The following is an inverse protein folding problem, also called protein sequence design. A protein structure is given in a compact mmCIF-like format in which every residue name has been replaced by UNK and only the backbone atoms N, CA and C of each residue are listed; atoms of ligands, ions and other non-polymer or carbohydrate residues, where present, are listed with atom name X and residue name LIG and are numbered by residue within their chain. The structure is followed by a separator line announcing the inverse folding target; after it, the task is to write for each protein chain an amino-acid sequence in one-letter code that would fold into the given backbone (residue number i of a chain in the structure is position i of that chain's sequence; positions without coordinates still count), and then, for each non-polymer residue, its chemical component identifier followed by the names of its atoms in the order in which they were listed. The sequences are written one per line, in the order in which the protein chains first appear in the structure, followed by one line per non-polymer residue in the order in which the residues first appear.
data_IF_938942491356
#
_entry.id   IF_938942491356
#
_cell.length_a   1.000
_cell.length_b   1.000
_cell.length_c   1.000
_cell.angle_alpha   90.00
_cell.angle_beta   90.00
_cell.angle_gamma   90.00
#
_symmetry.space_group_name_H-M   'P 1'
#
loop_
_entity.id
_entity.type
_entity.pdbx_description
1 polymer ?
#
# COMPACT_ATOMS: atom_id res chain seq x y z
N UNK A 1 -2.43 -0.79 27.69
CA UNK A 1 -0.87 -0.22 26.47
C UNK A 1 -1.40 0.23 25.16
N UNK A 2 -0.88 1.79 25.31
CA UNK A 2 -1.19 2.66 24.25
C UNK A 2 -0.75 2.02 22.61
N UNK A 3 -1.94 1.04 21.66
CA UNK A 3 -1.16 1.10 20.74
C UNK A 3 -0.56 2.50 20.10
N UNK A 4 1.10 2.60 19.20
CA UNK A 4 1.84 2.99 18.54
C UNK A 4 1.04 3.68 18.16
N UNK A 5 0.02 4.90 17.73
CA UNK A 5 -0.85 5.37 16.52
C UNK A 5 0.88 5.83 15.52
N UNK A 6 0.83 5.60 14.22
CA UNK A 6 1.28 6.60 13.38
C UNK A 6 1.70 7.93 13.85
N UNK A 7 0.89 8.28 14.84
CA UNK A 7 1.12 9.46 15.39
C UNK A 7 2.69 9.87 15.93
N UNK A 8 3.10 10.81 15.18
CA UNK A 8 4.47 11.10 15.00
C UNK A 8 4.80 11.98 16.30
N UNK A 9 3.42 12.46 16.90
CA UNK A 9 3.23 13.72 17.57
C UNK A 9 1.90 13.77 18.11
N UNK A 10 1.79 13.76 19.69
CA UNK A 10 0.71 13.84 20.39
C UNK A 10 0.03 15.32 20.68
N UNK A 11 0.65 16.55 19.76
CA UNK A 11 0.15 17.75 20.19
C UNK A 11 -0.23 18.61 18.68
N UNK A 12 -0.22 17.34 17.65
CA UNK A 12 -0.69 18.40 16.42
C UNK A 12 -1.52 17.96 15.82
N UNK A 13 -2.51 19.22 15.23
CA UNK A 13 -3.78 18.86 14.55
C UNK A 13 -3.33 18.58 13.58
N UNK A 14 -4.09 17.42 12.99
CA UNK A 14 -4.44 16.41 11.79
C UNK A 14 -5.64 17.46 10.77
N UNK A 15 -5.30 17.45 9.57
CA UNK A 15 -6.30 17.77 8.64
C UNK A 15 -7.57 16.40 8.21
N UNK A 16 -6.78 15.74 8.04
CA UNK A 16 -7.34 14.27 8.21
C UNK A 16 -6.67 13.27 8.88
N UNK A 17 -7.63 12.39 10.22
CA UNK A 17 -7.00 11.03 10.59
C UNK A 17 -7.94 9.67 10.43
N UNK A 18 -7.15 9.23 10.46
CA UNK A 18 -7.80 7.56 10.50
C UNK A 18 -7.27 6.82 11.38
N UNK A 19 -7.96 6.09 12.07
CA UNK A 19 -7.93 5.64 13.15
C UNK A 19 -8.07 4.01 13.22
N UNK A 20 -7.24 3.08 13.23
CA UNK A 20 -7.61 1.47 13.07
C UNK A 20 -8.48 1.45 11.94
N UNK A 21 -8.22 1.83 10.82
CA UNK A 21 -9.41 1.78 9.53
C UNK A 21 -9.38 0.27 8.80
N UNK A 22 -10.41 -0.29 8.59
CA UNK A 22 -10.73 -1.48 8.18
C UNK A 22 -11.45 -0.88 6.56
N UNK A 23 -11.35 -1.94 5.70
CA UNK A 23 -12.07 -1.65 4.29
C UNK A 23 -11.85 -3.67 3.79
N UNK A 24 -12.98 -4.23 4.54
CA UNK A 24 -12.95 -5.52 3.84
C UNK A 24 -14.07 -5.89 2.85
N UNK A 25 -13.91 -6.17 1.87
CA UNK A 25 -15.04 -7.02 0.99
C UNK A 25 -15.59 -7.93 1.07
N UNK A 26 -16.76 -8.47 1.06
CA UNK A 26 -17.01 -10.08 1.10
C UNK A 26 -16.62 -10.74 -0.15
N UNK A 27 -16.04 -11.57 -0.26
CA UNK A 27 -16.24 -12.84 -1.53
C UNK A 27 -17.40 -13.80 -1.22
N UNK A 28 -18.37 -12.99 -2.63
CA UNK A 28 -19.32 -14.09 -3.02
C UNK A 28 -19.15 -15.17 -3.25
N UNK A 29 -18.72 -16.12 -2.10
CA UNK A 29 -19.34 -17.33 -2.55
C UNK A 29 -20.94 -17.93 -2.87
N UNK A 30 -21.18 -18.73 -3.17
CA UNK A 30 -22.52 -19.00 -3.63
C UNK A 30 -23.08 -19.54 -2.37
N UNK A 31 -24.59 -19.12 -2.11
CA UNK A 31 -25.20 -19.78 -0.73
C UNK A 31 -25.00 -21.61 -0.02
N UNK A 32 -24.90 -21.84 -1.21
CA UNK A 32 -24.43 -23.40 -1.34
C UNK A 32 -23.32 -23.91 -0.78
N UNK A 33 -22.18 -22.99 -0.90
CA UNK A 33 -20.79 -23.48 -0.53
C UNK A 33 -20.53 -22.64 0.89
N UNK A 34 -21.58 -21.96 1.31
CA UNK A 34 -21.72 -21.37 2.40
C UNK A 34 -22.24 -22.15 3.52
N UNK A 35 -23.38 -23.11 3.29
CA UNK A 35 -24.04 -23.57 3.87
C UNK A 35 -23.09 -25.62 4.33
N UNK A 36 -22.43 -25.46 3.03
CA UNK A 36 -22.02 -26.59 3.31
C UNK A 36 -20.21 -26.91 3.78
N UNK A 37 -19.14 -25.31 3.45
CA UNK A 37 -18.01 -25.54 3.91
C UNK A 37 -17.90 -24.83 5.21
N UNK A 38 -18.51 -24.20 5.86
CA UNK A 38 -18.82 -23.11 6.93
C UNK A 38 -17.81 -22.14 6.93
N UNK A 39 -17.49 -21.66 5.48
CA UNK A 39 -17.00 -20.61 5.25
C UNK A 39 -17.64 -19.21 5.40
N UNK A 40 -18.05 -18.74 6.48
CA UNK A 40 -18.87 -17.33 6.80
C UNK A 40 -18.16 -16.32 6.44
N UNK A 41 -16.81 -15.95 6.57
CA UNK A 41 -15.74 -15.18 6.92
C UNK A 41 -15.36 -14.28 5.67
N UNK A 42 -14.71 -15.34 4.44
CA UNK A 42 -14.04 -15.09 3.66
C UNK A 42 -13.84 -13.66 3.23
N UNK A 43 -13.16 -12.40 3.26
CA UNK A 43 -13.13 -11.23 2.86
C UNK A 43 -12.02 -11.12 2.50
N UNK A 44 -11.66 -10.06 1.22
CA UNK A 44 -10.53 -9.23 0.62
C UNK A 44 -10.13 -8.42 1.71
N UNK A 45 -9.25 -8.27 2.34
CA UNK A 45 -8.67 -7.15 3.80
C UNK A 45 -8.22 -6.17 2.93
N UNK A 46 -9.04 -5.21 2.12
CA UNK A 46 -7.93 -4.24 1.19
C UNK A 46 -7.20 -3.13 1.94
N UNK A 47 -8.06 -3.20 3.35
CA UNK A 47 -7.48 -2.07 4.23
C UNK A 47 -7.51 -3.09 5.26
N UNK A 48 -6.88 -3.12 6.60
CA UNK A 48 -6.83 -3.63 8.06
C UNK A 48 -5.82 -2.72 8.88
N UNK A 49 -6.45 -2.46 9.87
CA UNK A 49 -5.97 -1.88 10.59
C UNK A 49 -4.99 -0.49 10.24
N UNK A 50 -5.48 0.39 9.51
CA UNK A 50 -4.43 1.63 9.30
C UNK A 50 -4.66 2.72 10.28
N UNK A 51 -3.77 3.18 10.78
CA UNK A 51 -3.82 4.40 11.30
C UNK A 51 -2.97 5.63 10.94
N UNK A 52 -3.02 6.62 10.48
CA UNK A 52 -2.58 7.63 9.65
C UNK A 52 -2.79 8.97 10.18
N UNK A 53 -2.39 10.17 10.55
CA UNK A 53 -2.81 11.33 10.30
C UNK A 53 -2.10 12.57 9.38
N UNK A 54 -2.26 13.31 8.73
CA UNK A 54 -1.96 13.98 7.79
C UNK A 54 -2.15 15.63 8.30
N UNK A 55 -1.01 16.25 8.48
CA UNK A 55 -1.22 17.55 8.66
C UNK A 55 -1.98 18.59 7.74
N UNK A 56 -1.95 19.76 7.89
CA UNK A 56 -2.52 20.86 7.10
C UNK A 56 -1.78 21.17 6.77
N UNK A 57 -1.84 21.46 5.31
CA UNK A 57 -1.08 21.75 3.97
C UNK A 57 -0.01 20.64 4.11
N UNK A 58 -0.01 19.54 4.26
CA UNK A 58 1.03 18.41 3.98
C UNK A 58 0.45 17.97 2.65
N UNK A 59 1.17 17.54 1.63
CA UNK A 59 1.39 16.75 0.85
C UNK A 59 2.01 15.19 1.24
N UNK A 60 1.23 14.10 1.43
CA UNK A 60 1.44 13.14 2.05
C UNK A 60 0.95 11.85 0.62
N UNK A 61 2.34 11.48 0.35
CA UNK A 61 2.32 10.31 -0.43
C UNK A 61 2.08 8.97 0.37
N UNK A 62 1.24 8.28 -0.98
CA UNK A 62 1.13 6.76 -0.52
C UNK A 62 1.53 5.77 -1.52
N UNK A 63 2.55 4.94 -1.46
CA UNK A 63 3.02 3.75 -2.35
C UNK A 63 2.82 2.59 -1.86
N UNK A 64 3.25 1.86 -2.88
CA UNK A 64 3.68 0.08 -2.90
C UNK A 64 3.24 -0.49 -4.14
N UNK A 65 3.03 -1.98 -3.91
CA UNK A 65 2.61 -2.47 -5.16
C UNK A 65 1.12 -2.48 -5.57
N UNK A 66 0.96 -2.88 -7.05
CA UNK A 66 -0.17 -3.13 -7.42
C UNK A 66 -1.44 -3.72 -6.88
N UNK A 67 -2.55 -3.81 -5.93
CA UNK A 67 -3.71 -4.19 -5.62
C UNK A 67 -3.08 -4.25 -3.67
N UNK A 68 -2.30 -3.50 -3.21
CA UNK A 68 -2.08 -3.50 -1.84
C UNK A 68 -3.19 -2.81 -1.01
N UNK A 69 -3.77 -2.24 -1.72
CA UNK A 69 -4.89 -1.24 -1.00
C UNK A 69 -5.14 0.07 -1.38
N UNK A 70 -4.23 0.73 -1.55
CA UNK A 70 -3.57 2.08 -1.71
C UNK A 70 -5.21 3.16 -2.13
N UNK A 71 -5.73 2.92 -3.09
CA UNK A 71 -6.52 3.71 -3.47
C UNK A 71 -7.91 3.69 -2.77
N UNK A 72 -8.46 2.40 -2.19
CA UNK A 72 -9.63 1.72 -1.10
C UNK A 72 -9.06 2.96 0.11
N UNK A 73 -7.45 2.48 0.51
CA UNK A 73 -7.70 3.85 1.84
C UNK A 73 -7.90 4.96 1.61
N UNK A 74 -7.35 5.65 0.45
CA UNK A 74 -7.63 6.92 0.31
C UNK A 74 -9.16 7.27 0.06
N UNK A 75 -9.91 6.19 -1.00
CA UNK A 75 -11.45 6.88 -0.91
C UNK A 75 -12.13 6.13 0.52
N UNK A 76 -11.72 5.46 1.20
CA UNK A 76 -12.17 5.44 2.43
C UNK A 76 -11.82 6.10 3.17
N UNK A 77 -10.46 6.88 3.52
CA UNK A 77 -10.15 8.50 4.13
C UNK A 77 -11.23 9.34 3.85
N UNK A 78 -12.03 9.52 2.49
CA UNK A 78 -12.47 10.87 2.34
C UNK A 78 -14.36 10.32 2.09
N UNK A 79 -14.63 9.13 2.58
CA UNK A 79 -15.63 8.37 2.88
C UNK A 79 -16.71 8.28 1.76
N UNK A 80 -15.68 8.06 0.68
CA UNK A 80 -16.16 7.15 -1.14
C UNK A 80 -16.70 6.30 -0.60
N UNK A 81 -15.67 5.32 0.07
CA UNK A 81 -15.89 3.78 0.39
C UNK A 81 -16.28 3.89 1.99
N UNK A 82 -17.92 3.54 2.31
CA UNK A 82 -17.64 3.24 3.79
C UNK A 82 -17.08 2.26 4.41
N UNK A 83 -16.53 2.61 5.16
CA UNK A 83 -15.22 1.51 5.95
C UNK A 83 -16.23 0.57 6.93
N UNK A 84 -15.27 -0.57 6.84
CA UNK A 84 -15.87 -1.32 7.79
C UNK A 84 -15.84 -1.49 9.34
N UNK A 85 -14.96 -0.80 9.85
CA UNK A 85 -14.15 -0.43 11.22
C UNK A 85 -13.50 0.43 11.00
N UNK A 86 -13.30 1.26 12.05
CA UNK A 86 -12.48 1.95 12.20
C UNK A 86 -13.03 3.22 12.71
N UNK A 87 -12.17 4.63 12.48
CA UNK A 87 -12.64 6.22 12.69
C UNK A 87 -11.86 6.79 12.12
N UNK A 88 -12.80 7.75 11.64
CA UNK A 88 -12.01 9.14 10.58
C UNK A 88 -12.51 10.55 10.84
N UNK A 89 -11.46 11.17 11.42
CA UNK A 89 -11.68 12.46 11.25
C UNK A 89 -10.94 13.41 10.49
N UNK A 90 -11.81 14.76 10.42
CA UNK A 90 -11.68 15.44 9.71
C UNK A 90 -11.63 16.71 10.49
N UNK A 91 -10.64 17.67 9.87
CA UNK A 91 -10.60 19.09 11.10
C UNK A 91 -10.91 18.50 12.94
N UNK A 92 -10.59 17.69 13.30
CA UNK A 92 -10.39 17.11 14.32
C UNK A 92 -12.45 16.62 14.25
N UNK A 93 -12.50 16.60 13.69
CA UNK A 93 -14.69 15.94 13.80
C UNK A 93 -14.67 14.76 13.49
N UNK A 94 -15.18 13.85 14.03
CA UNK A 94 -15.32 12.50 13.65
C UNK A 94 -16.53 12.75 12.55
N UNK A 95 -16.07 11.96 11.54
CA UNK A 95 -17.00 11.76 10.06
C UNK A 95 -17.07 10.26 9.55
N UNK A 96 -17.06 9.52 10.28
CA UNK A 96 -17.03 7.73 10.19
C UNK A 96 -18.02 7.06 9.59
N UNK A 97 -19.64 7.58 10.36
CA UNK A 97 -21.21 7.55 10.25
C UNK A 97 -21.95 8.51 9.90
N UNK A 98 -21.15 9.79 9.59
CA UNK A 98 -21.57 11.42 9.17
C UNK A 98 -22.63 10.70 7.70
N UNK A 99 -23.92 11.49 7.52
CA UNK A 99 -24.93 11.51 6.45
C UNK A 99 -25.59 12.03 6.00
N UNK A 100 -26.10 12.45 5.18
CA UNK A 100 -27.17 13.68 4.62
C UNK A 100 -26.04 14.96 4.00
N UNK A 101 -26.70 15.71 4.68
CA UNK A 101 -25.91 17.23 4.18
C UNK A 101 -24.89 17.22 5.52
N UNK A 102 -24.32 17.06 6.14
CA UNK A 102 -23.03 16.80 7.29
C UNK A 102 -21.88 16.23 5.80
N UNK A 103 -22.56 15.01 5.21
CA UNK A 103 -21.59 14.11 4.45
C UNK A 103 -21.31 15.01 3.13
N UNK A 104 -22.72 15.68 2.75
CA UNK A 104 -22.33 16.15 1.26
C UNK A 104 -21.53 17.71 1.59
N UNK A 105 -21.54 18.53 2.76
CA UNK A 105 -20.19 19.41 3.37
C UNK A 105 -19.12 18.82 3.07
N UNK A 106 -18.94 17.74 3.98
CA UNK A 106 -17.47 16.92 3.77
C UNK A 106 -16.96 16.86 2.36
N UNK A 107 -18.31 16.85 1.88
CA UNK A 107 -17.28 16.18 0.08
C UNK A 107 -17.49 17.42 -0.61
N UNK A 108 -17.77 18.25 -0.23
CA UNK A 108 -17.39 20.00 -0.82
C UNK A 108 -15.84 20.07 -0.49
N UNK A 109 -15.29 19.96 0.72
CA UNK A 109 -13.68 20.15 1.30
C UNK A 109 -12.88 19.19 0.71
N UNK A 110 -13.38 17.44 1.03
CA UNK A 110 -12.65 16.56 0.22
C UNK A 110 -12.71 16.68 -1.19
N UNK A 111 -12.16 16.78 -2.30
CA UNK A 111 -12.02 15.95 -3.51
C UNK A 111 -11.03 15.35 -3.91
N UNK A 112 -11.60 14.73 -4.63
CA UNK A 112 -10.44 13.48 -5.82
C UNK A 112 -10.64 13.42 -7.30
N UNK A 113 -9.01 13.18 -7.23
CA UNK A 113 -9.08 13.15 -8.89
C UNK A 113 -8.33 11.75 -9.09
N UNK A 114 -9.21 10.95 -10.49
CA UNK A 114 -9.47 9.98 -10.14
C UNK A 114 -7.86 9.75 -11.42
N UNK A 115 -7.54 8.47 -11.37
CA UNK A 115 -6.80 7.59 -12.34
C UNK A 115 -6.70 8.09 -13.81
N UNK A 116 -8.02 8.00 -14.23
CA UNK A 116 -7.97 7.64 -15.51
C UNK A 116 -9.36 8.75 -16.14
N UNK A 117 -9.01 9.95 -16.74
CA UNK A 117 -9.55 11.39 -17.36
C UNK A 117 -10.83 10.54 -18.40
N UNK A 118 -10.22 9.94 -18.87
CA UNK A 118 -11.46 9.22 -20.13
C UNK A 118 -12.90 8.70 -19.38
N UNK A 119 -12.89 7.91 -18.42
CA UNK A 119 -13.50 7.16 -17.55
C UNK A 119 -14.56 8.46 -16.49
N UNK A 120 -14.09 9.07 -16.36
CA UNK A 120 -14.26 10.00 -15.45
C UNK A 120 -14.98 11.37 -16.00
N UNK A 121 -15.12 11.70 -17.12
CA UNK A 121 -15.20 12.47 -18.16
C UNK A 121 -16.54 12.38 -18.97
N UNK A 122 -17.67 12.90 -18.98
CA UNK A 122 -18.97 12.56 -19.78
C UNK A 122 -18.95 13.34 -21.11
N UNK A 123 -18.73 12.45 -21.94
CA UNK A 123 -18.31 12.89 -23.68
C UNK A 123 -19.47 13.36 -24.01
N UNK A 124 -20.37 13.77 -23.20
CA UNK A 124 -21.60 14.69 -24.07
C UNK A 124 -21.36 16.06 -23.30
N UNK A 125 -20.49 16.31 -21.98
CA UNK A 125 -20.81 17.90 -21.88
C UNK A 125 -19.54 18.14 -21.89
N UNK A 126 -19.53 19.62 -22.45
CA UNK A 126 -18.58 20.50 -22.85
C UNK A 126 -17.70 20.50 -20.99
N UNK A 127 -16.24 21.09 -21.25
CA UNK A 127 -15.48 21.67 -20.21
C UNK A 127 -16.19 22.45 -19.71
N UNK A 128 -16.76 23.66 -19.96
CA UNK A 128 -17.79 24.39 -18.90
C UNK A 128 -18.55 23.65 -18.49
N UNK A 129 -19.69 22.91 -18.98
CA UNK A 129 -20.64 22.39 -17.98
C UNK A 129 -19.45 20.90 -17.10
N UNK A 130 -18.99 20.72 -17.21
CA UNK A 130 -18.17 19.63 -16.73
C UNK A 130 -17.81 19.94 -15.49
N UNK A 131 -16.93 20.82 -15.44
CA UNK A 131 -16.43 22.03 -14.46
C UNK A 131 -17.80 22.96 -13.73
N UNK A 132 -18.41 23.25 -14.14
CA UNK A 132 -20.21 24.10 -13.81
C UNK A 132 -20.66 23.08 -12.54
N UNK A 133 -20.77 22.12 -13.12
CA UNK A 133 -21.48 20.41 -12.54
C UNK A 133 -21.90 20.59 -11.20
N UNK A 134 -20.17 20.27 -10.45
CA UNK A 134 -20.81 20.21 -9.39
C UNK A 134 -20.56 21.64 -8.45
N UNK A 135 -20.87 22.61 -8.90
CA UNK A 135 -21.35 24.14 -8.40
C UNK A 135 -22.47 24.25 -8.42
N UNK A 136 -23.54 23.70 -9.94
CA UNK A 136 -24.82 23.16 -9.80
C UNK A 136 -25.33 22.52 -8.28
N UNK A 137 -24.88 20.93 -8.62
CA UNK A 137 -25.12 20.21 -7.57
C UNK A 137 -25.23 20.55 -6.14
N UNK A 138 -24.29 21.23 -5.74
CA UNK A 138 -24.33 22.05 -4.61
C UNK A 138 -24.98 22.90 -3.91
N UNK A 139 -25.12 23.63 -5.52
CA UNK A 139 -26.59 25.09 -5.10
C UNK A 139 -25.39 26.58 -4.61
N UNK A 140 -23.97 26.31 -5.31
CA UNK A 140 -23.32 27.77 -4.63
C UNK A 140 -23.02 28.79 -5.77
N UNK A 141 -23.23 29.46 -5.21
CA UNK A 141 -23.54 30.84 -5.52
C UNK A 141 -24.27 31.31 -6.77
N UNK A 142 -24.44 32.60 -7.13
CA UNK A 142 -25.39 32.72 -8.23
C UNK A 142 -24.82 32.53 -9.63
N UNK A 143 -25.76 32.29 -10.31
CA UNK A 143 -25.61 31.58 -11.89
C UNK A 143 -24.24 32.62 -12.21
N UNK A 144 -24.19 34.15 -12.00
CA UNK A 144 -23.07 34.45 -12.59
C UNK A 144 -21.94 34.37 -11.86
N UNK A 145 -21.76 34.19 -11.04
CA UNK A 145 -20.37 34.03 -9.92
C UNK A 145 -20.06 32.64 -10.29
N UNK A 146 -20.92 31.71 -11.07
CA UNK A 146 -20.43 30.51 -10.93
C UNK A 146 -19.67 29.83 -12.45
N UNK A 147 -20.27 31.32 -13.30
CA UNK A 147 -19.85 31.54 -14.86
C UNK A 147 -18.36 32.26 -14.74
N UNK A 148 -18.15 33.12 -13.38
CA UNK A 148 -16.48 33.46 -13.04
C UNK A 148 -15.90 32.25 -12.61
N UNK A 149 -16.55 31.67 -11.92
CA UNK A 149 -15.28 30.72 -11.02
C UNK A 149 -15.49 29.23 -11.82
N UNK A 150 -16.20 29.08 -12.79
CA UNK A 150 -15.66 28.11 -14.12
C UNK A 150 -14.71 28.35 -15.29
N UNK A 151 -14.66 29.95 -15.16
CA UNK A 151 -13.63 30.12 -16.40
C UNK A 151 -12.27 30.32 -15.71
N UNK A 152 -12.31 30.82 -14.31
CA UNK A 152 -11.21 30.88 -13.44
C UNK A 152 -10.70 29.54 -13.01
N UNK A 153 -11.44 28.92 -12.63
CA UNK A 153 -10.88 27.34 -12.59
C UNK A 153 -10.25 26.41 -13.43
N UNK A 154 -10.76 27.18 -14.86
CA UNK A 154 -10.38 26.10 -15.95
C UNK A 154 -8.82 27.16 -16.27
N UNK A 155 -8.64 28.35 -15.81
CA UNK A 155 -7.27 29.23 -16.28
C UNK A 155 -6.21 28.77 -14.96
N UNK A 156 -6.70 28.03 -13.79
CA UNK A 156 -5.75 27.81 -12.54
C UNK A 156 -5.26 26.19 -12.97
N UNK A 157 -6.11 25.66 -13.69
CA UNK A 157 -5.88 24.25 -13.99
C UNK A 157 -4.67 24.54 -15.62
N UNK A 158 -4.44 25.39 -15.81
CA UNK A 158 -3.53 25.78 -16.92
C UNK A 158 -4.13 25.21 -18.68
N UNK A 159 -5.50 25.91 -18.34
CA UNK A 159 -6.37 25.50 -19.70
C UNK A 159 -6.11 26.93 -20.22
N UNK A 160 -5.62 27.80 -20.73
CA UNK A 160 -5.45 29.26 -20.45
C UNK A 160 -5.65 29.65 -22.71
N UNK A 161 -6.11 30.36 -22.93
CA UNK A 161 -7.33 31.50 -22.63
C UNK A 161 -8.55 30.15 -21.96
N UNK A 162 -9.29 30.49 -20.89
CA UNK A 162 -10.38 29.69 -20.57
C UNK A 162 -11.54 29.53 -21.55
N UNK A 163 -11.37 30.55 -21.94
CA UNK A 163 -12.67 31.15 -23.22
C UNK A 163 -12.49 30.33 -24.62
N UNK A 164 -11.21 29.51 -24.80
CA UNK A 164 -10.83 28.67 -26.03
C UNK A 164 -11.67 27.13 -25.45
N UNK A 165 -10.84 27.00 -24.15
CA UNK A 165 -11.37 25.77 -23.93
C UNK A 165 -12.68 25.14 -23.54
N UNK A 166 -13.38 26.29 -22.73
CA UNK A 166 -14.79 26.06 -22.29
C UNK A 166 -15.68 25.48 -23.32
N UNK A 167 -15.92 26.01 -24.44
CA UNK A 167 -17.18 25.37 -25.20
C UNK A 167 -16.39 23.91 -25.84
N UNK A 168 -15.55 23.52 -25.66
CA UNK A 168 -14.37 22.41 -26.25
C UNK A 168 -15.09 20.55 -25.20
N UNK A 169 -15.12 19.80 -25.93
CA UNK A 169 -15.62 18.48 -25.63
C UNK A 169 -14.45 17.34 -25.52
N UNK A 170 -14.58 16.43 -24.23
CA UNK A 170 -13.55 15.35 -24.17
C UNK A 170 -12.89 14.99 -25.03
N UNK A 171 -13.66 14.89 -26.24
CA UNK A 171 -12.70 13.76 -26.88
C UNK A 171 -12.23 14.76 -28.22
N UNK A 172 -12.46 16.06 -28.08
CA UNK A 172 -11.39 16.97 -28.99
C UNK A 172 -10.03 17.30 -27.71
N UNK A 173 -9.71 16.94 -26.79
CA UNK A 173 -8.99 17.18 -26.02
C UNK A 173 -7.49 16.09 -25.91
N UNK A 174 -6.60 16.53 -25.63
CA UNK A 174 -5.31 15.72 -25.41
C UNK A 174 -5.32 14.79 -24.00
N UNK A 175 -4.91 14.33 -23.70
CA UNK A 175 -5.18 13.31 -22.35
C UNK A 175 -4.46 13.98 -21.48
N UNK A 176 -3.54 14.96 -21.50
CA UNK A 176 -3.05 15.92 -20.05
C UNK A 176 -4.08 17.00 -20.02
N UNK A 177 -4.98 17.77 -20.85
CA UNK A 177 -5.76 18.46 -21.22
C UNK A 177 -6.95 18.18 -20.32
N UNK A 178 -7.49 16.71 -20.94
CA UNK A 178 -8.47 16.18 -20.00
C UNK A 178 -8.20 16.10 -18.89
N UNK A 179 -6.79 15.83 -18.17
CA UNK A 179 -6.74 15.56 -17.26
C UNK A 179 -7.09 16.58 -15.88
N UNK A 180 -6.31 18.16 -16.70
CA UNK A 180 -6.54 19.74 -16.16
C UNK A 180 -7.62 19.67 -16.32
N UNK A 181 -9.13 19.23 -17.12
CA UNK A 181 -10.17 19.33 -16.60
C UNK A 181 -10.79 18.34 -15.40
N UNK A 182 -9.94 17.46 -15.59
CA UNK A 182 -10.56 17.00 -13.66
C UNK A 182 -9.90 17.60 -12.80
N UNK A 183 -8.94 18.39 -12.76
CA UNK A 183 -8.12 19.01 -11.67
C UNK A 183 -9.56 20.42 -11.58
N UNK A 184 -9.87 21.11 -12.70
CA UNK A 184 -10.36 22.50 -12.66
C UNK A 184 -11.58 21.91 -11.49
N UNK A 185 -12.42 20.82 -12.29
CA UNK A 185 -13.68 20.34 -11.97
C UNK A 185 -13.26 20.09 -10.05
N UNK A 186 -12.69 19.43 -9.67
CA UNK A 186 -12.01 19.50 -8.37
C UNK A 186 -12.11 20.89 -7.49
N UNK A 187 -10.80 21.70 -8.35
CA UNK A 187 -11.03 23.16 -7.41
C UNK A 187 -12.10 23.54 -7.70
N UNK A 188 -13.26 23.45 -8.49
CA UNK A 188 -14.31 24.48 -8.66
C UNK A 188 -15.13 24.81 -7.03
N UNK A 189 -15.38 23.62 -6.28
CA UNK A 189 -15.23 23.66 -5.03
C UNK A 189 -14.35 24.36 -3.94
N UNK A 190 -13.52 24.71 -4.34
CA UNK A 190 -12.35 25.32 -3.39
C UNK A 190 -12.26 24.29 -2.34
N UNK A 191 -11.61 23.34 -2.32
CA UNK A 191 -11.22 22.22 -1.63
C UNK A 191 -10.06 22.53 -0.47
N UNK A 192 -10.39 21.54 0.71
CA UNK A 192 -9.40 22.40 1.56
C UNK A 192 -8.45 21.44 1.33
N UNK A 193 -8.75 19.54 1.04
CA UNK A 193 -8.66 18.42 0.76
C UNK A 193 -8.64 17.84 -0.09
N UNK A 194 -7.31 17.18 -1.51
CA UNK A 194 -6.95 16.48 -2.42
C UNK A 194 -6.62 15.44 -2.36
N UNK A 195 -7.20 14.27 -2.60
CA UNK A 195 -6.88 12.93 -3.19
C UNK A 195 -6.37 12.49 -4.58
N UNK A 196 -5.38 12.62 -4.95
CA UNK A 196 -4.82 12.65 -6.28
C UNK A 196 -4.55 10.45 -6.26
N UNK A 197 -5.44 9.78 -6.87
CA UNK A 197 -5.45 8.56 -6.94
C UNK A 197 -4.30 8.47 -8.56
N UNK A 198 -3.17 8.16 -8.72
CA UNK A 198 -2.20 7.85 -9.49
C UNK A 198 -2.57 9.12 -10.71
N UNK A 199 -2.35 10.66 -10.62
CA UNK A 199 -2.94 11.50 -11.78
C UNK A 199 -2.06 11.62 -12.80
N UNK A 200 -1.33 10.84 -12.64
CA UNK A 200 -0.21 11.26 -13.72
C UNK A 200 0.33 9.80 -14.62
N UNK A 201 -0.77 8.72 -13.75
CA UNK A 201 0.13 7.11 -14.76
C UNK A 201 0.01 7.16 -15.95
N UNK A 202 -0.94 7.94 -16.59
CA UNK A 202 -1.91 7.58 -17.66
C UNK A 202 -1.16 8.23 -19.01
N UNK A 203 -0.61 9.39 -18.56
CA UNK A 203 0.36 10.22 -19.09
C UNK A 203 1.81 10.24 -19.46
N UNK A 204 2.51 10.54 -21.05
CA UNK A 204 3.51 10.77 -21.11
C UNK A 204 4.38 11.48 -20.33
N UNK A 205 5.83 11.48 -20.38
CA UNK A 205 6.75 12.11 -19.54
C UNK A 205 6.69 13.25 -19.40
N UNK A 206 6.39 13.92 -20.32
CA UNK A 206 6.46 15.83 -20.72
C UNK A 206 5.47 16.25 -20.07
N UNK A 207 4.43 15.31 -20.68
CA UNK A 207 2.92 15.96 -19.75
C UNK A 207 3.19 15.73 -18.16
N UNK A 208 3.03 14.63 -18.10
CA UNK A 208 3.46 14.19 -16.36
C UNK A 208 4.10 15.07 -15.63
N UNK A 209 5.30 15.38 -16.14
CA UNK A 209 6.05 16.40 -15.25
C UNK A 209 5.21 18.21 -14.90
N UNK A 210 4.63 18.64 -16.35
CA UNK A 210 3.58 19.50 -16.41
C UNK A 210 2.59 19.22 -15.51
N UNK A 211 2.10 18.58 -15.20
CA UNK A 211 0.88 18.06 -14.34
C UNK A 211 1.12 18.27 -12.95
N UNK A 212 2.72 17.37 -12.61
CA UNK A 212 2.99 17.50 -11.25
C UNK A 212 3.10 19.04 -10.59
N UNK A 213 4.14 19.93 -11.52
CA UNK A 213 4.56 20.89 -11.47
C UNK A 213 3.43 22.07 -11.14
N UNK A 214 1.87 21.48 -11.49
CA UNK A 214 0.91 22.15 -11.82
C UNK A 214 0.29 21.52 -10.32
N UNK A 215 0.10 20.87 -9.90
CA UNK A 215 -0.07 20.40 -8.34
C UNK A 215 1.09 20.91 -7.28
N UNK A 216 1.46 20.97 -7.82
CA UNK A 216 2.93 21.56 -6.62
C UNK A 216 2.73 22.85 -6.19
N UNK A 217 2.37 23.63 -7.62
CA UNK A 217 1.69 25.53 -7.58
C UNK A 217 0.68 25.36 -6.77
N UNK A 218 -0.72 24.49 -7.39
CA UNK A 218 -1.94 24.48 -6.44
C UNK A 218 -1.34 24.78 -4.96
N UNK A 219 -1.11 23.23 -4.61
CA UNK A 219 -1.03 22.91 -3.30
C UNK A 219 -0.44 24.37 -2.84
N UNK A 220 0.54 25.35 -2.98
CA UNK A 220 1.44 25.99 -2.37
C UNK A 220 0.46 27.56 -2.39
N UNK A 221 -0.25 27.41 -3.52
CA UNK A 221 -0.73 28.83 -3.65
C UNK A 221 -2.72 28.41 -3.15
N UNK A 222 -2.80 27.61 -3.01
CA UNK A 222 -4.33 27.70 -2.44
C UNK A 222 -3.87 27.41 -1.00
N UNK A 223 -2.97 26.21 -0.46
CA UNK A 223 -2.84 26.00 1.06
C UNK A 223 -3.62 24.98 1.01
N UNK A 224 -3.56 23.87 -0.06
CA UNK A 224 -4.33 22.42 -0.02
C UNK A 224 -3.40 21.31 0.48
N UNK A 225 -3.99 20.78 1.49
CA UNK A 225 -3.93 19.48 1.98
C UNK A 225 -3.91 17.94 0.94
N UNK A 226 -2.84 17.58 0.57
CA UNK A 226 -2.92 16.85 -0.37
C UNK A 226 -2.42 15.19 0.04
N UNK A 227 -3.18 14.63 -0.52
CA UNK A 227 -2.47 12.78 -0.69
C UNK A 227 -2.47 12.27 -2.03
N UNK A 228 -1.28 11.81 -2.26
CA UNK A 228 -0.59 11.17 -3.62
C UNK A 228 -1.04 10.03 -3.78
N UNK A 229 -1.82 9.08 -4.60
CA UNK A 229 -1.34 7.89 -4.50
C UNK A 229 -0.16 7.82 -6.22
N UNK A 230 0.80 6.71 -5.56
CA UNK A 230 1.24 6.74 -6.85
C UNK A 230 2.20 5.03 -6.46
N UNK A 231 2.47 4.59 -7.50
CA UNK A 231 3.70 3.39 -7.64
C UNK A 231 5.33 3.89 -7.76
N UNK A 232 5.32 5.20 -8.49
CA UNK A 232 6.32 5.80 -8.90
C UNK A 232 7.00 7.14 -7.54
N UNK A 233 7.75 6.13 -6.58
CA UNK A 233 8.46 6.60 -5.35
C UNK A 233 9.30 8.03 -5.67
N UNK A 234 10.13 7.99 -7.45
CA UNK A 234 10.53 9.10 -7.53
C UNK A 234 9.66 10.13 -7.58
N UNK A 235 8.98 9.98 -8.25
CA UNK A 235 7.52 11.16 -8.14
C UNK A 235 7.31 11.94 -6.85
N UNK A 236 6.82 10.73 -5.93
CA UNK A 236 6.54 10.94 -4.48
C UNK A 236 7.85 11.60 -3.51
N UNK A 237 8.73 11.36 -3.80
CA UNK A 237 10.27 11.94 -3.42
C UNK A 237 10.33 13.61 -3.47
N UNK A 238 9.85 13.97 -4.75
CA UNK A 238 9.65 15.21 -5.32
C UNK A 238 8.42 15.90 -5.32
N UNK A 239 7.61 15.59 -4.68
CA UNK A 239 6.00 15.96 -4.35
C UNK A 239 6.02 16.09 -2.59
N UNK A 240 5.97 15.06 -2.48
CA UNK A 240 5.46 15.06 -0.87
C UNK A 240 6.53 15.16 0.46
N UNK A 241 6.14 15.71 1.21
CA UNK A 241 6.66 15.99 2.92
C UNK A 241 7.14 14.35 3.23
N UNK A 242 6.07 14.15 3.40
CA UNK A 242 6.16 12.23 4.19
C UNK A 242 5.80 11.16 2.69
N UNK A 243 6.15 10.18 3.16
CA UNK A 243 5.86 8.97 2.72
C UNK A 243 4.84 7.83 3.53
N UNK A 244 3.97 7.60 3.18
CA UNK A 244 3.71 5.94 3.96
C UNK A 244 3.56 5.00 2.73
N UNK A 245 4.46 3.59 3.35
CA UNK A 245 4.43 2.32 2.60
C UNK A 245 3.38 1.34 2.79
N UNK A 246 2.92 1.15 1.89
CA UNK A 246 1.60 -0.05 2.09
C UNK A 246 1.78 -0.93 1.98
N UNK A 247 1.47 -2.15 2.20
CA UNK A 247 1.63 -3.94 1.74
C UNK A 247 0.76 -4.48 2.53
N UNK A 248 -0.12 -5.38 1.83
CA UNK A 248 -1.22 -5.92 1.75
C UNK A 248 -1.92 -5.80 2.74
N UNK A 249 -2.78 -4.40 2.30
CA UNK A 249 -3.71 -3.51 3.41
C UNK A 249 -3.13 -2.87 4.59
N UNK A 250 -1.83 -2.66 5.05
CA UNK A 250 -1.51 -2.27 6.02
C UNK A 250 -0.86 -0.92 5.76
N UNK A 251 0.41 -0.48 6.64
CA UNK A 251 1.25 0.43 6.51
C UNK A 251 2.27 0.04 6.98
N UNK A 252 3.50 -0.39 6.53
CA UNK A 252 4.70 -1.00 6.79
C UNK A 252 5.89 -0.10 7.28
N UNK A 253 5.89 1.05 6.39
CA UNK A 253 6.61 2.39 6.87
C UNK A 253 5.90 3.66 6.63
N UNK A 254 6.24 4.69 7.39
CA UNK A 254 5.91 6.00 7.04
C UNK A 254 7.04 7.49 7.97
N UNK A 255 7.27 7.96 7.27
CA UNK A 255 8.75 9.20 7.35
C UNK A 255 8.48 10.13 6.86
N UNK A 256 9.64 10.95 6.47
CA UNK A 256 9.69 11.86 5.72
C UNK A 256 10.05 11.46 3.94
N UNK A 257 9.88 11.99 3.08
CA UNK A 257 10.03 11.44 2.12
C UNK A 257 11.92 11.09 1.48
N UNK A 258 12.46 11.99 1.64
CA UNK A 258 13.91 11.81 1.85
C UNK A 258 14.52 10.40 2.18
N UNK A 259 14.43 10.71 3.57
CA UNK A 259 14.54 9.24 4.57
C UNK A 259 13.72 8.04 3.83
N UNK A 260 12.24 8.16 3.71
CA UNK A 260 11.75 6.72 3.13
C UNK A 260 12.82 6.67 1.98
N UNK A 261 13.50 7.52 0.72
CA UNK A 261 13.94 7.24 -0.12
C UNK A 261 15.54 6.68 -0.01
N UNK A 262 16.14 7.55 0.83
CA UNK A 262 17.71 7.57 1.48
C UNK A 262 18.14 6.44 2.51
N UNK A 263 17.33 6.43 3.05
CA UNK A 263 17.32 5.25 4.31
C UNK A 263 16.39 4.14 4.64
N UNK A 264 15.55 3.88 3.91
CA UNK A 264 14.63 2.96 3.78
C UNK A 264 15.02 1.82 5.38
N UNK A 265 13.94 1.74 6.57
CA UNK A 265 13.91 1.11 7.39
C UNK A 265 13.23 -0.49 7.10
N UNK A 266 12.12 -1.03 6.93
CA UNK A 266 11.29 -2.02 6.45
C UNK A 266 12.33 -2.75 4.98
N UNK A 267 12.04 -3.65 5.32
CA UNK A 267 12.75 -4.80 3.94
C UNK A 267 12.02 -4.69 2.99
N UNK A 268 10.59 -4.50 2.76
CA UNK A 268 10.23 -4.41 1.43
C UNK A 268 9.88 -2.78 0.82
N UNK A 269 10.65 -2.09 2.14
CA UNK A 269 11.09 -0.84 1.78
C UNK A 269 12.10 -0.28 0.77
N UNK A 270 13.23 -0.90 1.66
CA UNK A 270 14.73 -0.95 0.80
C UNK A 270 14.21 -1.73 -1.08
N UNK A 271 13.46 -3.28 -0.50
CA UNK A 271 13.17 -3.75 -2.35
C UNK A 271 12.74 -2.68 -3.07
N UNK A 272 11.34 -1.99 -2.56
CA UNK A 272 10.98 -0.76 -3.63
C UNK A 272 12.00 -0.25 -4.08
N UNK A 273 12.95 0.54 -3.20
CA UNK A 273 13.68 2.00 -3.64
C UNK A 273 14.76 1.22 -4.16
N UNK A 274 15.49 -0.24 -3.68
CA UNK A 274 15.94 -0.74 -4.96
C UNK A 274 16.06 -0.88 -5.98
N UNK A 275 14.75 -0.95 -6.63
CA UNK A 275 14.34 -0.97 -8.11
C UNK A 275 13.99 0.49 -8.78
N UNK A 276 14.48 1.41 -7.95
CA UNK A 276 13.91 2.70 -8.74
C UNK A 276 15.20 3.23 -9.56
N UNK A 277 15.30 3.52 -10.41
CA UNK A 277 16.06 3.81 -11.22
C UNK A 277 16.94 5.27 -10.84
N UNK A 278 18.31 5.69 -10.70
CA UNK A 278 18.84 6.34 -10.38
C UNK A 278 19.78 7.39 -11.47
N UNK A 279 19.78 8.73 -11.31
CA UNK A 279 20.71 8.84 -12.33
C UNK A 279 22.23 9.33 -12.33
N UNK A 280 22.54 8.73 -10.96
CA UNK A 280 24.22 8.88 -11.08
C UNK A 280 24.78 7.26 -10.49
N UNK A 281 25.23 6.64 -11.74
CA UNK A 281 25.78 5.26 -12.38
C UNK A 281 26.71 4.63 -11.38
N UNK A 282 27.21 5.69 -10.39
CA UNK A 282 28.29 5.48 -9.89
C UNK A 282 27.86 5.10 -8.22
N UNK A 283 26.49 5.21 -7.88
CA UNK A 283 26.20 4.42 -6.59
C UNK A 283 25.61 3.28 -7.11
N UNK A 284 26.44 2.00 -6.45
CA UNK A 284 26.18 0.71 -6.61
C UNK A 284 25.45 0.66 -5.40
N UNK A 285 23.80 0.09 -6.24
CA UNK A 285 23.17 -0.08 -4.79
C UNK A 285 22.67 -2.12 -5.75
N UNK A 286 22.87 -3.12 -5.08
CA UNK A 286 22.88 -3.89 -5.09
C UNK A 286 20.93 -4.42 -5.62
N UNK A 287 20.44 -4.36 -6.29
CA UNK A 287 18.99 -4.61 -6.99
C UNK A 287 18.54 -5.87 -5.80
N UNK A 288 17.62 -5.58 -4.95
CA UNK A 288 17.08 -6.75 -4.08
C UNK A 288 15.97 -7.16 -5.15
N UNK A 289 16.07 -8.47 -5.18
CA UNK A 289 15.18 -9.23 -6.15
C UNK A 289 14.42 -10.25 -5.20
N UNK A 290 12.76 -9.61 -5.11
CA UNK A 290 11.79 -10.28 -4.11
C UNK A 290 11.35 -11.28 -4.91
N UNK A 291 11.58 -12.44 -4.19
CA UNK A 291 11.73 -13.92 -4.38
C UNK A 291 9.56 -14.33 -4.28
N UNK A 292 9.04 -14.88 -4.73
CA UNK A 292 7.68 -15.40 -4.60
C UNK A 292 6.42 -14.29 -5.29
N UNK A 293 5.21 -14.33 -5.13
CA UNK A 293 3.99 -13.69 -5.71
C UNK A 293 3.41 -12.99 -4.48
N UNK A 294 2.73 -11.83 -4.79
CA UNK A 294 2.02 -11.61 -3.43
C UNK A 294 1.11 -12.49 -2.95
N UNK A 295 0.75 -12.63 -1.71
CA UNK A 295 0.28 -13.46 -1.02
C UNK A 295 -1.36 -13.35 -1.64
N UNK A 296 -2.27 -13.70 -1.46
CA UNK A 296 -3.88 -13.76 -1.26
C UNK A 296 -4.33 -12.95 -0.55
N UNK A 297 -4.93 -11.66 -0.71
CA UNK A 297 -5.37 -10.51 0.03
C UNK A 297 -6.65 -11.26 1.03
N UNK A 298 -7.07 -12.29 0.51
CA UNK A 298 -7.94 -13.21 1.36
C UNK A 298 -7.43 -13.91 2.23
N UNK A 299 -6.54 -14.96 2.02
CA UNK A 299 -5.48 -15.93 2.65
C UNK A 299 -4.19 -14.83 3.20
N UNK A 300 -4.41 -13.99 4.16
CA UNK A 300 -3.17 -13.35 4.73
C UNK A 300 -2.14 -13.85 5.79
N UNK A 301 -0.91 -13.96 5.23
CA UNK A 301 0.24 -14.30 6.18
C UNK A 301 -0.07 -13.80 7.31
N UNK A 302 0.11 -14.80 8.25
CA UNK A 302 0.03 -14.68 10.25
C UNK A 302 1.93 -13.74 10.07
N UNK A 303 1.59 -13.10 11.48
CA UNK A 303 2.23 -11.77 11.43
C UNK A 303 3.11 -10.72 10.68
N UNK A 304 4.19 -10.58 10.11
CA UNK A 304 4.41 -9.56 9.16
C UNK A 304 3.85 -10.25 7.88
N UNK A 305 3.26 -9.48 7.05
CA UNK A 305 2.46 -10.11 5.84
C UNK A 305 3.28 -10.02 4.82
N UNK A 306 4.58 -9.81 4.85
CA UNK A 306 5.88 -9.58 3.96
C UNK A 306 6.83 -10.74 4.43
N UNK A 307 6.68 -11.49 5.23
CA UNK A 307 7.57 -12.19 5.74
C UNK A 307 7.88 -13.23 4.69
N UNK A 308 6.79 -13.94 3.92
CA UNK A 308 6.81 -14.80 2.60
C UNK A 308 8.07 -14.70 1.90
N UNK A 309 8.24 -13.06 1.60
CA UNK A 309 9.11 -12.50 0.11
C UNK A 309 10.41 -11.74 1.29
N UNK A 310 10.36 -11.66 2.21
CA UNK A 310 11.26 -10.80 2.91
C UNK A 310 12.88 -11.25 2.87
N UNK A 311 13.59 -10.46 2.29
CA UNK A 311 15.00 -10.86 2.06
C UNK A 311 15.85 -11.00 3.66
N UNK A 312 15.15 -10.54 4.67
CA UNK A 312 15.81 -10.63 5.92
C UNK A 312 14.79 -10.71 7.03
N UNK A 313 14.32 -12.29 6.68
CA UNK A 313 13.56 -12.85 7.77
C UNK A 313 14.09 -13.24 8.55
N UNK A 314 13.94 -13.05 10.11
CA UNK A 314 14.61 -13.22 11.00
C UNK A 314 14.49 -14.75 11.43
N UNK A 315 15.27 -15.25 11.85
CA UNK A 315 15.69 -16.65 12.46
C UNK A 315 15.50 -16.88 13.51
N UNK A 316 14.81 -18.50 13.98
CA UNK A 316 15.02 -18.60 15.23
C UNK A 316 15.65 -18.31 16.24
N UNK A 317 15.26 -18.51 17.59
CA UNK A 317 16.30 -18.83 18.25
C UNK A 317 16.71 -19.73 18.75
N UNK A 318 18.74 -19.72 18.87
CA UNK A 318 19.13 -21.33 19.10
C UNK A 318 19.80 -21.67 17.36
N UNK A 319 19.67 -21.03 16.38
CA UNK A 319 19.97 -21.31 15.11
C UNK A 319 21.04 -20.35 14.30
N UNK A 320 22.06 -20.46 13.86
CA UNK A 320 22.61 -19.85 12.81
C UNK A 320 22.68 -20.09 11.31
N UNK A 321 22.21 -19.38 10.74
CA UNK A 321 21.69 -19.68 8.69
C UNK A 321 22.53 -18.61 8.36
N UNK A 322 23.50 -18.98 7.05
CA UNK A 322 23.27 -18.08 6.25
C UNK A 322 21.82 -17.47 5.51
N UNK A 323 21.64 -16.47 5.40
CA UNK A 323 20.13 -15.59 4.84
C UNK A 323 19.20 -16.37 3.72
N UNK A 324 20.22 -16.94 3.10
CA UNK A 324 19.75 -17.74 2.06
C UNK A 324 19.66 -18.86 2.07
N UNK A 325 20.41 -19.70 2.99
CA UNK A 325 20.52 -21.43 3.51
C UNK A 325 18.71 -20.91 4.43
N UNK A 326 18.36 -19.89 5.24
CA UNK A 326 17.80 -19.87 5.83
C UNK A 326 15.81 -19.64 5.21
N UNK A 327 16.44 -18.64 3.98
CA UNK A 327 15.10 -18.63 2.89
C UNK A 327 14.80 -19.99 2.60
N UNK A 328 15.66 -20.57 2.11
CA UNK A 328 15.30 -21.96 1.57
C UNK A 328 14.69 -22.73 2.27
N UNK A 329 15.24 -23.10 3.64
CA UNK A 329 14.45 -23.93 4.56
C UNK A 329 13.16 -23.18 4.95
N UNK A 330 12.81 -22.04 5.35
CA UNK A 330 11.99 -21.41 5.32
C UNK A 330 10.79 -21.77 4.07
N UNK A 331 10.85 -21.71 2.80
CA UNK A 331 10.05 -22.07 1.41
C UNK A 331 9.56 -23.48 1.92
N UNK A 332 10.61 -24.55 1.77
CA UNK A 332 10.60 -26.01 2.29
C UNK A 332 9.34 -26.06 3.36
N UNK A 333 10.07 -25.48 4.28
CA UNK A 333 8.91 -25.45 5.80
C UNK A 333 7.32 -25.18 5.04
N UNK A 334 7.34 -24.12 4.65
CA UNK A 334 6.23 -23.54 4.12
C UNK A 334 4.90 -24.29 2.94
N UNK A 335 5.52 -25.18 2.41
CA UNK A 335 4.94 -26.08 1.37
C UNK A 335 4.82 -27.37 2.59
N UNK A 336 5.75 -27.89 2.94
CA UNK A 336 5.09 -28.55 3.82
C UNK A 336 4.27 -28.79 4.97
N UNK A 337 4.07 -27.18 5.52
CA UNK A 337 2.55 -27.27 6.24
C UNK A 337 1.52 -26.75 5.21
N UNK A 338 1.80 -26.28 4.16
CA UNK A 338 0.09 -26.21 3.02
C UNK A 338 -0.36 -27.22 2.45
N UNK A 339 0.69 -28.75 3.04
CA UNK A 339 0.11 -30.47 2.69
C UNK A 339 0.55 -30.30 1.17
N UNK A 340 1.22 -29.53 0.16
CA UNK A 340 1.40 -29.21 -1.03
C UNK A 340 2.31 -30.26 -1.18
N UNK A 341 1.87 -30.62 -2.80
CA UNK A 341 3.69 -31.67 -3.10
C UNK A 341 4.40 -31.10 -2.67
N UNK A 342 5.45 -31.88 -2.23
CA UNK A 342 7.00 -31.12 -2.31
C UNK A 342 7.48 -31.29 -3.55
N UNK A 343 8.37 -30.36 -3.85
CA UNK A 343 9.23 -30.67 -4.91
C UNK A 343 10.67 -31.50 -5.03
N UNK A 344 10.44 -31.96 -5.89
CA UNK A 344 11.92 -32.64 -6.04
C UNK A 344 12.73 -32.87 -7.31
N UNK A 345 14.04 -32.59 -7.00
CA UNK A 345 15.22 -32.81 -8.50
C UNK A 345 15.20 -34.64 -8.82
N UNK A 346 14.76 -34.26 -10.11
CA UNK A 346 14.90 -35.86 -10.47
C UNK A 346 13.62 -35.77 -12.08
N UNK A 347 13.29 -36.90 -12.17
CA UNK A 347 12.37 -37.25 -13.33
C UNK A 347 10.82 -37.42 -12.64
N UNK A 348 9.87 -37.46 -13.18
CA UNK A 348 8.59 -37.50 -12.42
C UNK A 348 8.04 -38.76 -11.90
N UNK A 349 8.86 -39.82 -12.28
CA UNK A 349 8.86 -41.38 -11.80
C UNK A 349 9.65 -41.30 -11.10
N UNK A 350 10.63 -40.56 -10.49
CA UNK A 350 11.58 -41.04 -9.58
C UNK A 350 10.96 -41.00 -7.85
N UNK A 351 11.03 -41.89 -6.59
CA UNK A 351 10.45 -41.90 -5.64
C UNK A 351 11.49 -41.03 -4.90
N UNK A 352 10.67 -39.65 -3.86
CA UNK A 352 11.53 -38.67 -3.18
C UNK A 352 12.48 -39.21 -2.22
N UNK A 353 13.68 -38.42 -2.11
CA UNK A 353 14.59 -38.37 -1.39
C UNK A 353 14.73 -37.28 -0.58
N UNK A 354 15.61 -37.14 0.17
CA UNK A 354 15.58 -35.95 1.41
C UNK A 354 16.57 -35.41 0.75
N UNK A 355 17.51 -35.92 -0.02
CA UNK A 355 18.70 -35.04 -0.95
C UNK A 355 17.95 -34.52 -2.20
N UNK A 356 17.07 -35.13 -2.68
CA UNK A 356 15.88 -34.74 -4.02
C UNK A 356 15.10 -33.67 -3.54
N UNK A 357 15.03 -33.60 -2.18
CA UNK A 357 13.95 -32.16 -1.46
C UNK A 357 14.82 -30.62 -1.33
N UNK A 358 15.88 -31.59 -0.60
CA UNK A 358 16.83 -30.24 -0.65
C UNK A 358 17.47 -29.87 -1.45
N UNK A 359 17.80 -30.41 -2.95
CA UNK A 359 18.22 -29.82 -4.35
C UNK A 359 17.05 -28.88 -4.73
N UNK A 360 15.69 -29.75 -4.73
CA UNK A 360 14.60 -28.88 -5.36
C UNK A 360 14.34 -26.98 -4.68
N UNK A 361 14.83 -27.09 -3.31
CA UNK A 361 14.15 -26.18 -2.49
C UNK A 361 15.57 -25.21 -2.63
N UNK A 362 16.88 -25.91 -2.88
CA UNK A 362 17.99 -24.94 -2.78
C UNK A 362 18.47 -24.94 -1.26
N UNK A 363 18.09 -25.85 -0.73
CA UNK A 363 18.76 -26.45 0.95
C UNK A 363 20.12 -27.13 1.03
N UNK A 364 20.96 -26.50 1.29
CA UNK A 364 22.38 -26.85 1.38
C UNK A 364 22.57 -28.55 1.64
N UNK A 365 23.06 -29.24 0.91
CA UNK A 365 23.34 -30.73 1.57
C UNK A 365 23.26 -31.16 2.98
N UNK A 366 24.15 -29.92 3.70
CA UNK A 366 24.90 -29.61 5.14
C UNK A 366 24.74 -28.17 5.14
N UNK A 367 23.71 -27.85 6.15
CA UNK A 367 23.42 -26.57 6.84
C UNK A 367 24.22 -26.41 8.12
N UNK A 368 24.82 -24.98 7.59
CA UNK A 368 26.02 -24.76 8.53
C UNK A 368 25.90 -24.77 10.46
N UNK A 369 24.59 -24.65 10.53
CA UNK A 369 24.03 -24.87 11.93
C UNK A 369 24.20 -26.73 12.17
N UNK A 370 24.62 -27.34 12.74
CA UNK A 370 24.83 -28.75 13.01
C UNK A 370 23.44 -28.95 13.80
N UNK A 371 22.89 -28.93 14.31
CA UNK A 371 21.87 -28.94 15.30
C UNK A 371 20.21 -28.85 14.27
N UNK A 372 20.64 -27.74 13.56
CA UNK A 372 19.41 -27.31 12.29
C UNK A 372 19.10 -28.31 11.40
N UNK A 373 20.71 -29.05 11.04
CA UNK A 373 21.09 -29.99 10.12
C UNK A 373 19.94 -31.20 10.52
N UNK A 374 20.34 -31.54 11.63
CA UNK A 374 20.29 -32.77 12.16
C UNK A 374 18.76 -32.93 12.40
N UNK A 375 17.93 -31.69 12.59
CA UNK A 375 16.69 -31.44 12.92
C UNK A 375 15.87 -31.72 11.33
N UNK A 376 16.64 -30.87 10.43
CA UNK A 376 15.66 -30.94 8.77
C UNK A 376 16.31 -32.47 8.36
N UNK A 377 17.34 -33.00 8.56
CA UNK A 377 17.26 -34.41 7.94
C UNK A 377 16.36 -35.21 8.38
N UNK A 378 16.41 -35.45 9.76
CA UNK A 378 15.03 -36.13 10.95
C UNK A 378 13.55 -36.22 9.83
N UNK A 379 12.99 -34.17 9.63
CA UNK A 379 11.80 -34.42 9.45
C UNK A 379 11.81 -34.94 7.76
N UNK A 380 13.20 -33.94 6.95
CA UNK A 380 12.74 -35.20 5.66
C UNK A 380 12.33 -36.37 5.39
N UNK A 381 13.45 -37.25 6.46
CA UNK A 381 13.01 -38.62 6.49
C UNK A 381 11.60 -39.23 7.29
N UNK A 382 10.99 -38.70 7.68
CA UNK A 382 9.80 -38.65 8.06
C UNK A 382 8.97 -38.53 6.69
N UNK A 383 9.23 -37.75 6.26
CA UNK A 383 7.83 -36.96 5.52
C UNK A 383 8.43 -38.08 4.62
N UNK A 384 9.86 -38.73 3.81
CA UNK A 384 9.68 -39.41 2.66
C UNK A 384 9.40 -40.97 2.95
N UNK A 385 8.98 -41.25 4.23
CA UNK A 385 8.51 -43.01 4.79
C UNK A 385 7.03 -42.70 5.03
N UNK A 386 6.57 -41.64 4.52
CA UNK A 386 5.00 -41.29 4.88
C UNK A 386 4.67 -41.69 6.17
N UNK A 387 5.65 -42.15 7.17
CA UNK A 387 4.87 -43.13 8.04
C UNK A 387 4.39 -42.42 9.71
N UNK A 388 5.12 -41.13 9.24
CA UNK A 388 4.96 -39.89 10.44
C UNK A 388 4.50 -38.54 10.05
N UNK A 389 4.15 -38.16 9.06
CA UNK A 389 4.38 -36.76 8.22
C UNK A 389 3.65 -35.63 9.39
N UNK A 390 2.69 -36.25 10.23
CA UNK A 390 2.10 -34.88 10.46
C UNK A 390 3.09 -34.65 12.26
N UNK A 391 3.77 -35.88 12.38
CA UNK A 391 4.99 -35.70 13.74
C UNK A 391 5.93 -34.84 12.67
N UNK A 392 6.51 -34.84 11.22
CA UNK A 392 7.53 -34.26 10.86
C UNK A 392 6.89 -32.83 10.92
N UNK A 393 5.54 -32.24 10.05
CA UNK A 393 5.27 -31.35 10.21
C UNK A 393 4.86 -30.10 11.48
N UNK A 394 4.53 -30.52 12.73
CA UNK A 394 4.59 -30.38 14.25
C UNK A 394 5.75 -29.95 14.19
N UNK A 395 6.82 -31.27 14.09
CA UNK A 395 8.31 -30.88 14.16
C UNK A 395 8.52 -29.66 13.43
N UNK A 396 9.19 -29.32 12.50
CA UNK A 396 9.57 -28.44 11.02
C UNK A 396 8.94 -27.18 11.78
N UNK A 397 7.31 -27.04 12.43
CA UNK A 397 6.60 -25.58 12.69
C UNK A 397 7.37 -24.95 13.71
N UNK A 398 7.44 -25.68 15.26
CA UNK A 398 8.14 -25.47 16.55
C UNK A 398 9.17 -25.68 16.07
N UNK A 399 10.50 -25.93 15.24
CA UNK A 399 11.83 -26.06 15.39
C UNK A 399 12.38 -24.79 14.23
N UNK A 400 11.68 -24.28 13.40
CA UNK A 400 12.05 -23.32 12.42
C UNK A 400 11.03 -22.06 12.56
N UNK A 401 10.02 -22.09 13.71
CA UNK A 401 9.36 -21.08 13.70
C UNK A 401 9.90 -19.52 13.58
N UNK A 402 9.83 -19.07 12.85
CA UNK A 402 10.17 -17.21 12.52
C UNK A 402 9.31 -16.12 13.56
N UNK A 403 10.29 -15.63 14.35
CA UNK A 403 9.40 -14.44 15.10
C UNK A 403 8.52 -13.52 14.13
N UNK A 404 8.76 -13.58 12.76
CA UNK A 404 7.96 -13.09 11.99
C UNK A 404 6.53 -13.50 11.46
N UNK A 405 6.70 -14.87 11.84
CA UNK A 405 5.22 -15.26 11.93
C UNK A 405 4.29 -15.46 13.22
N UNK A 406 4.86 -14.79 14.26
CA UNK A 406 4.52 -14.97 15.16
C UNK A 406 3.59 -13.69 15.78
N UNK A 407 2.85 -13.48 16.35
CA UNK A 407 1.75 -12.69 16.81
C UNK A 407 1.39 -11.06 15.98
N UNK A 408 0.63 -10.29 16.48
CA UNK A 408 0.67 -9.27 15.89
C UNK A 408 1.86 -8.12 15.84
N UNK A 409 2.91 -8.02 14.69
CA UNK A 409 3.51 -7.07 14.61
C UNK A 409 3.06 -5.70 14.96
N UNK A 410 4.43 -5.16 15.78
CA UNK A 410 3.87 -4.12 16.48
C UNK A 410 5.00 -2.78 15.39
N UNK A 411 3.86 -1.31 15.19
CA UNK A 411 4.93 -0.43 14.58
C UNK A 411 6.02 0.58 15.72
N UNK A 412 7.12 0.39 15.48
CA UNK A 412 8.29 0.59 16.29
C UNK A 412 8.50 2.15 16.02
N UNK A 413 8.81 2.90 16.53
CA UNK A 413 9.45 4.26 16.35
C UNK A 413 11.12 4.32 16.10
N UNK A 414 11.30 3.76 14.78
CA UNK A 414 12.95 3.31 14.30
C UNK A 414 13.84 4.64 14.52
N UNK A 415 13.51 5.89 13.88
CA UNK A 415 13.85 7.08 14.11
C UNK A 415 13.20 8.19 14.50
N UNK A 416 13.52 9.49 14.99
CA UNK A 416 12.44 10.40 15.40
C UNK A 416 11.90 10.72 14.98
N UNK A 417 11.54 10.46 13.06
CA UNK A 417 11.09 11.05 12.06
C UNK A 417 9.96 9.48 11.78
N UNK A 418 10.92 8.16 11.66
CA UNK A 418 10.42 7.41 11.02
C UNK A 418 9.73 6.29 11.62
N UNK A 419 8.64 5.71 11.56
CA UNK A 419 8.49 4.13 11.78
C UNK A 419 8.16 3.55 10.96
N UNK A 420 8.51 1.90 11.76
CA UNK A 420 8.48 0.48 10.79
C UNK A 420 7.84 -0.40 11.44
N UNK A 421 6.65 -1.33 10.52
CA UNK A 421 6.13 -2.31 11.18
C UNK A 421 7.08 -3.22 10.85
N UNK A 422 8.00 -3.78 11.75
CA UNK A 422 8.90 -5.01 11.30
C UNK A 422 9.85 -5.46 12.82
N UNK A 423 9.67 -6.72 12.46
CA UNK A 423 10.07 -7.23 14.43
C UNK A 423 11.64 -7.14 14.27
N UNK A 424 12.53 -6.68 13.13
CA UNK A 424 13.63 -6.34 13.43
C UNK A 424 13.82 -4.98 14.23
N UNK A 425 12.85 -4.22 14.46
CA UNK A 425 13.04 -3.13 15.52
C UNK A 425 12.20 -2.96 16.83
N UNK A 426 11.71 -4.43 17.18
CA UNK A 426 11.19 -5.06 18.48
C UNK A 426 12.90 -4.65 19.63
N UNK A 427 12.32 -3.94 20.53
CA UNK A 427 13.72 -3.56 21.63
C UNK A 427 13.59 -4.68 22.69
N UNK A 428 12.68 -5.84 22.88
CA UNK A 428 12.76 -6.89 23.94
C UNK A 428 13.70 -8.11 22.53
N UNK A 429 13.66 -7.78 21.39
CA UNK A 429 14.60 -9.07 20.62
C UNK A 429 15.63 -9.15 20.68
N UNK A 430 16.27 -10.39 21.07
CA UNK A 430 18.05 -10.93 20.88
C UNK A 430 18.23 -10.51 19.46
N UNK A 431 17.26 -10.44 18.33
CA UNK A 431 17.71 -9.96 17.12
C UNK A 431 17.90 -8.56 16.71
N UNK A 432 17.64 -7.55 17.47
CA UNK A 432 17.96 -6.11 16.81
C UNK A 432 19.12 -6.50 15.80
N UNK A 433 19.06 -5.57 14.82
CA UNK A 433 19.76 -5.38 13.92
C UNK A 433 21.32 -5.01 13.99
N UNK A 434 22.28 -5.90 13.69
CA UNK A 434 23.63 -4.85 14.07
C UNK A 434 24.02 -4.51 11.81
#
# INVERSE_FOLDING_TARGET
MSEATNRIDDDETYKLEVENLKKHFPVNTGIISRILRGESDRAVRAVDGVSLGIREGEAFGLAGESGCGKTTLGKSAIRLLEPTDGSIYFDGKDITDVGGDELNQFRREAQIIHQDPYQSLNPRFTVYEWVKEPLDVHGIGTPEERDARVYETIEQAGLEPAGAYAPEYPSELSGGERQRVGIARALALEPSFLLADEPASMLDVSIRASILDLFKRLQTELGLTAVYISHDLSLLKHMCDRIGIMYLGELVEVGPADEIINDPKHPYTQALVSSVPRIDPSEDRERIELVGEVPDPVDMPSGCRFHPRCPRIVQPEGYSFDQDDWRAVVNLRRDLLAEEPLQTAGDEDDEPTPAAIREAYEVPAQLADANADDVLADVLADVVDESDADAARERIEREFATPCESAPIETHQVTPTQVAKCVLYDDDASYAAE
#
